data_IF_290991952926
#
_entry.id   IF_290991952926
#
_cell.length_a   1.000
_cell.length_b   1.000
_cell.length_c   1.000
_cell.angle_alpha   90.00
_cell.angle_beta   90.00
_cell.angle_gamma   90.00
#
_symmetry.space_group_name_H-M   'P 1'
#
loop_
_entity.id
_entity.type
_entity.pdbx_description
1 polymer ?
#
# COMPACT_ATOMS: atom_id res chain seq x y z
N UNK A 1 -14.70 -21.55 59.92
CA UNK A 1 -14.58 -19.88 60.21
C UNK A 1 -15.82 -19.85 60.05
N UNK A 2 -16.84 -20.80 60.24
CA UNK A 2 -17.46 -20.66 61.91
C UNK A 2 -17.42 -18.99 62.63
N UNK A 3 -18.60 -18.57 62.98
CA UNK A 3 -19.55 -19.15 63.79
C UNK A 3 -20.65 -18.24 63.74
N UNK A 4 -22.08 -18.65 63.74
CA UNK A 4 -23.09 -19.08 64.67
C UNK A 4 -23.34 -18.77 66.37
N UNK A 5 -24.42 -17.94 67.09
CA UNK A 5 -25.03 -18.36 67.77
C UNK A 5 -26.54 -17.94 68.18
N UNK A 6 -27.22 -18.53 67.85
CA UNK A 6 -28.64 -18.60 68.75
C UNK A 6 -28.22 -19.68 69.78
N UNK A 7 -28.57 -18.78 71.12
CA UNK A 7 -29.64 -19.91 72.31
C UNK A 7 -30.43 -18.96 72.99
N UNK A 8 -31.38 -18.94 73.33
CA UNK A 8 -32.67 -20.09 74.18
C UNK A 8 -31.83 -19.83 76.00
N UNK A 9 -32.67 -19.86 76.69
CA UNK A 9 -33.74 -20.56 77.20
C UNK A 9 -34.35 -19.95 78.82
N UNK A 10 -35.50 -20.15 78.90
CA UNK A 10 -36.27 -20.44 79.97
C UNK A 10 -35.36 -20.90 81.51
N UNK A 11 -36.47 -20.42 82.58
CA UNK A 11 -36.94 -21.29 83.73
C UNK A 11 -37.50 -20.26 84.77
N UNK A 12 -38.46 -21.06 85.21
CA UNK A 12 -39.35 -20.22 86.20
C UNK A 12 -39.08 -21.47 87.27
N UNK A 13 -39.56 -20.61 88.78
CA UNK A 13 -40.13 -21.21 89.70
C UNK A 13 -41.09 -20.03 90.48
N UNK A 14 -42.49 -20.15 90.92
CA UNK A 14 -42.56 -21.10 91.92
C UNK A 14 -42.83 -21.04 93.02
N UNK A 15 -43.55 -20.14 94.30
CA UNK A 15 -44.37 -20.18 94.52
C UNK A 15 -44.79 -19.88 96.25
N UNK A 16 -46.11 -19.47 96.53
CA UNK A 16 -46.87 -18.70 98.10
C UNK A 16 -46.83 -17.09 97.80
N UNK A 17 -48.24 -16.50 98.19
CA UNK A 17 -49.63 -17.64 98.69
C UNK A 17 -49.58 -16.24 99.60
N UNK A 18 -50.77 -15.42 99.69
CA UNK A 18 -51.44 -14.46 100.47
C UNK A 18 -52.33 -13.95 100.29
N UNK A 19 -53.44 -14.01 100.39
CA UNK A 19 -54.94 -13.92 100.07
C UNK A 19 -55.42 -12.33 101.32
N UNK A 20 -55.76 -11.18 100.35
CA UNK A 20 -56.33 -10.07 101.22
C UNK A 20 -57.01 -9.19 100.37
N UNK A 21 -58.07 -9.61 99.57
CA UNK A 21 -59.06 -8.26 99.08
C UNK A 21 -59.49 -7.72 100.17
N UNK A 22 -60.81 -7.23 99.66
CA UNK A 22 -60.61 -5.68 99.44
C UNK A 22 -61.53 -4.85 99.71
N UNK A 23 -61.57 -3.63 99.53
CA UNK A 23 -62.72 -2.81 98.52
C UNK A 23 -62.56 -1.72 97.85
N UNK A 24 -62.25 -1.60 96.00
CA UNK A 24 -63.33 -1.17 95.66
C UNK A 24 -64.08 0.02 95.51
N UNK A 25 -63.87 0.87 94.69
CA UNK A 25 -65.04 1.40 93.56
C UNK A 25 -64.86 2.07 92.38
N UNK A 26 -65.03 2.19 91.74
CA UNK A 26 -65.83 3.01 90.24
C UNK A 26 -65.10 4.17 89.76
N UNK A 27 -65.00 3.81 88.37
CA UNK A 27 -65.35 4.73 87.42
C UNK A 27 -63.92 5.43 86.37
N UNK A 28 -63.86 4.51 85.46
CA UNK A 28 -63.09 5.25 84.17
C UNK A 28 -64.14 4.94 82.98
N UNK A 29 -64.46 6.15 82.62
CA UNK A 29 -64.81 6.21 80.58
C UNK A 29 -63.35 5.68 80.05
N UNK A 30 -63.94 4.60 78.97
CA UNK A 30 -62.78 4.26 78.05
C UNK A 30 -62.69 5.61 76.74
N UNK A 31 -61.63 6.85 77.05
CA UNK A 31 -61.45 7.24 76.06
C UNK A 31 -60.77 6.05 74.46
N UNK A 32 -61.27 6.57 73.71
CA UNK A 32 -60.95 6.03 72.58
C UNK A 32 -59.24 5.33 72.04
N UNK A 33 -58.77 4.19 71.45
CA UNK A 33 -57.59 3.86 70.97
C UNK A 33 -57.04 4.60 70.68
N UNK A 34 -57.73 4.84 69.57
CA UNK A 34 -57.15 6.11 68.61
C UNK A 34 -56.55 7.35 69.07
N UNK A 35 -56.76 8.36 70.36
CA UNK A 35 -56.32 9.20 71.27
C UNK A 35 -55.50 8.69 72.13
N UNK A 36 -55.14 7.71 72.35
CA UNK A 36 -53.95 7.58 73.42
C UNK A 36 -52.44 7.38 72.15
N UNK A 37 -52.92 6.63 70.86
CA UNK A 37 -51.74 6.75 69.97
C UNK A 37 -51.39 7.88 69.70
N UNK A 38 -52.43 8.82 69.39
CA UNK A 38 -51.99 10.37 69.12
C UNK A 38 -51.21 11.15 70.22
N UNK A 39 -51.41 10.67 71.57
CA UNK A 39 -50.72 11.19 72.58
C UNK A 39 -49.81 10.31 72.72
N UNK A 40 -49.35 9.23 72.65
CA UNK A 40 -48.04 8.73 72.97
C UNK A 40 -46.90 9.25 71.37
N UNK A 41 -47.66 9.65 70.16
CA UNK A 41 -46.89 10.00 69.23
C UNK A 41 -46.27 11.60 69.56
N UNK A 42 -47.01 12.74 69.87
CA UNK A 42 -47.34 13.74 70.72
C UNK A 42 -46.32 14.00 71.59
N UNK A 43 -45.96 13.09 72.79
CA UNK A 43 -44.74 12.72 73.49
C UNK A 43 -43.67 12.27 73.26
N UNK A 44 -43.65 11.32 72.18
CA UNK A 44 -42.61 11.06 71.43
C UNK A 44 -42.06 12.58 70.64
N UNK A 45 -42.92 13.11 69.67
CA UNK A 45 -42.18 14.14 68.75
C UNK A 45 -41.91 15.22 70.39
N UNK A 46 -42.34 15.32 71.38
CA UNK A 46 -42.21 16.32 72.50
C UNK A 46 -40.54 15.53 73.13
N UNK A 47 -40.48 14.32 73.34
CA UNK A 47 -38.82 13.88 73.84
C UNK A 47 -37.86 13.79 72.76
N UNK A 48 -38.19 13.63 71.91
CA UNK A 48 -37.62 14.11 70.61
C UNK A 48 -36.94 15.41 70.39
N UNK A 49 -37.56 16.47 70.48
CA UNK A 49 -37.65 17.51 70.42
C UNK A 49 -36.52 18.28 71.74
N UNK A 50 -36.71 18.12 72.62
CA UNK A 50 -36.27 18.26 74.22
C UNK A 50 -34.63 17.53 73.79
N UNK A 51 -34.64 16.25 73.21
CA UNK A 51 -33.58 15.43 73.15
C UNK A 51 -32.81 16.37 71.90
N UNK A 52 -32.95 16.60 71.41
CA UNK A 52 -32.34 17.42 70.09
C UNK A 52 -32.01 18.84 70.47
N UNK A 53 -32.72 19.84 71.40
CA UNK A 53 -32.37 20.79 72.08
C UNK A 53 -31.57 20.69 73.15
N UNK A 54 -31.19 19.75 73.76
CA UNK A 54 -30.38 19.17 74.91
C UNK A 54 -29.17 19.06 74.22
N UNK A 55 -28.79 18.45 73.04
CA UNK A 55 -27.83 17.83 72.24
C UNK A 55 -27.14 19.38 71.28
N UNK A 56 -27.98 19.97 70.76
CA UNK A 56 -27.67 21.40 70.91
C UNK A 56 -27.33 22.25 71.78
N UNK A 57 -27.48 22.48 72.77
CA UNK A 57 -27.25 23.00 73.79
C UNK A 57 -25.80 22.50 74.80
N UNK A 58 -25.69 21.07 74.26
CA UNK A 58 -24.13 20.49 74.52
C UNK A 58 -23.28 21.15 73.81
N UNK A 59 -23.81 20.36 72.33
CA UNK A 59 -22.29 20.87 71.11
C UNK A 59 -21.86 22.78 71.24
N UNK A 60 -23.38 23.23 71.73
CA UNK A 60 -22.86 24.92 71.96
C UNK A 60 -22.31 25.57 73.42
N UNK A 61 -22.08 24.65 74.03
CA UNK A 61 -21.19 24.45 75.27
C UNK A 61 -19.73 23.97 75.48
N UNK A 62 -19.74 23.21 74.29
CA UNK A 62 -18.10 22.44 74.18
C UNK A 62 -17.53 23.30 73.65
N UNK A 63 -16.74 24.32 74.06
CA UNK A 63 -15.73 25.27 73.82
C UNK A 63 -14.51 24.36 73.16
N UNK A 64 -14.48 24.00 71.69
CA UNK A 64 -13.03 23.27 71.04
C UNK A 64 -11.69 23.60 71.61
N UNK A 65 -10.97 23.10 72.44
CA UNK A 65 -9.81 23.55 73.12
C UNK A 65 -9.04 24.25 71.82
N UNK A 66 -8.03 24.51 72.57
CA UNK A 66 -6.82 25.23 71.61
C UNK A 66 -6.28 24.39 70.83
N UNK A 67 -5.37 23.16 71.28
CA UNK A 67 -5.11 22.19 70.92
C UNK A 67 -6.03 21.39 69.89
N UNK A 68 -7.08 21.52 69.66
CA UNK A 68 -8.40 20.87 68.69
C UNK A 68 -8.77 22.52 67.89
N UNK A 69 -8.46 23.22 68.04
CA UNK A 69 -8.56 24.09 66.86
C UNK A 69 -7.32 24.46 66.05
N UNK A 70 -6.18 24.14 66.72
CA UNK A 70 -4.72 24.41 66.22
C UNK A 70 -4.66 22.99 65.38
N UNK A 71 -4.86 21.67 66.05
CA UNK A 71 -4.86 20.39 65.15
C UNK A 71 -6.10 20.99 63.90
N UNK A 72 -7.41 20.91 63.56
CA UNK A 72 -8.06 21.68 62.71
C UNK A 72 -7.87 22.19 61.92
N UNK A 73 -6.79 23.51 62.49
CA UNK A 73 -6.41 24.24 61.35
C UNK A 73 -5.19 23.68 60.35
N UNK A 74 -4.57 22.65 61.48
CA UNK A 74 -3.35 22.05 60.28
C UNK A 74 -4.16 21.15 59.40
N UNK A 75 -5.25 20.38 59.74
CA UNK A 75 -5.81 19.38 58.89
C UNK A 75 -5.97 20.33 57.70
N UNK A 76 -6.74 21.32 57.76
CA UNK A 76 -7.22 22.19 56.86
C UNK A 76 -6.62 22.58 55.78
N UNK A 77 -5.09 23.27 56.41
CA UNK A 77 -4.22 23.82 55.63
C UNK A 77 -3.43 22.30 54.84
N UNK A 78 -3.43 21.00 55.38
CA UNK A 78 -3.13 19.99 54.75
C UNK A 78 -4.09 19.34 53.41
N UNK A 79 -5.52 19.67 53.83
CA UNK A 79 -6.85 19.53 52.83
C UNK A 79 -6.37 20.36 51.79
N UNK A 80 -5.92 22.12 51.95
CA UNK A 80 -6.08 22.45 50.80
C UNK A 80 -5.10 22.15 49.96
N UNK A 81 -3.39 22.15 50.56
CA UNK A 81 -2.04 21.55 49.85
C UNK A 81 -2.65 20.47 48.90
N UNK A 82 -3.13 19.19 49.52
CA UNK A 82 -3.81 17.82 48.75
C UNK A 82 -5.10 18.42 47.91
N UNK A 83 -5.74 19.27 47.77
CA UNK A 83 -6.52 19.25 46.48
C UNK A 83 -5.92 20.01 45.38
N UNK A 84 -4.84 21.85 45.83
CA UNK A 84 -3.89 22.10 45.00
C UNK A 84 -3.16 20.88 44.03
N UNK A 85 -2.21 20.22 44.66
CA UNK A 85 -1.90 18.89 44.28
C UNK A 85 -2.41 17.97 42.99
N UNK A 86 -3.54 17.07 43.63
CA UNK A 86 -4.78 17.05 43.09
C UNK A 86 -4.74 17.77 41.53
N UNK A 87 -5.67 18.79 41.70
CA UNK A 87 -5.80 20.32 40.45
C UNK A 87 -4.63 20.11 39.73
N UNK A 88 -3.56 19.98 40.22
CA UNK A 88 -2.14 20.22 39.38
C UNK A 88 -1.92 19.12 38.68
N UNK A 89 -2.27 17.70 39.52
CA UNK A 89 -1.86 16.49 38.73
C UNK A 89 -2.86 16.28 37.56
N UNK A 90 -4.10 16.57 37.87
CA UNK A 90 -5.16 16.81 36.58
C UNK A 90 -5.43 17.54 35.47
N UNK A 91 -4.75 19.02 35.84
CA UNK A 91 -3.87 19.73 34.43
C UNK A 91 -3.26 19.07 33.63
N UNK A 92 -2.06 18.37 34.88
CA UNK A 92 -0.62 17.51 33.78
C UNK A 92 -1.33 16.53 33.15
N UNK A 93 -2.18 15.93 33.48
CA UNK A 93 -2.75 14.40 33.17
C UNK A 93 -3.71 14.80 31.95
N UNK A 94 -4.48 16.16 31.53
CA UNK A 94 -5.04 16.25 30.28
C UNK A 94 -3.99 17.25 29.74
N UNK A 95 -3.34 18.02 30.00
CA UNK A 95 -1.87 18.07 28.96
C UNK A 95 -0.92 16.95 28.18
N UNK A 96 -1.31 16.19 29.20
CA UNK A 96 0.00 14.87 28.69
C UNK A 96 -0.96 13.59 27.38
N UNK A 97 -2.57 14.24 27.49
CA UNK A 97 -3.04 13.44 27.11
C UNK A 97 -3.55 13.78 25.57
N UNK A 98 -3.73 15.32 25.67
CA UNK A 98 -3.52 16.23 24.75
C UNK A 98 -2.38 16.15 23.49
N UNK A 99 -1.55 16.21 24.21
CA UNK A 99 -0.53 16.23 23.34
C UNK A 99 0.04 14.78 22.67
N UNK A 100 -0.39 13.62 23.52
CA UNK A 100 -0.36 12.44 23.12
C UNK A 100 -1.46 12.49 22.02
N UNK A 101 -2.68 12.80 21.59
CA UNK A 101 -3.54 12.80 20.70
C UNK A 101 -2.98 13.83 19.33
N UNK A 102 -2.61 15.16 19.59
CA UNK A 102 -2.14 15.26 18.49
C UNK A 102 -0.72 14.88 17.90
N UNK A 103 0.01 14.02 18.43
CA UNK A 103 1.04 12.69 18.26
C UNK A 103 0.17 11.52 17.15
N UNK A 104 -0.90 11.41 17.63
CA UNK A 104 -1.13 10.53 17.47
C UNK A 104 -1.88 10.57 15.53
N UNK A 105 -2.54 12.12 15.63
CA UNK A 105 -3.21 12.69 14.49
C UNK A 105 -2.02 12.51 13.44
N UNK A 106 -0.69 13.56 14.03
CA UNK A 106 0.28 13.68 12.99
C UNK A 106 0.94 12.77 12.12
N UNK A 107 0.96 11.55 13.22
CA UNK A 107 1.21 10.21 12.52
C UNK A 107 -0.19 9.72 11.62
N UNK A 108 -1.04 9.61 11.97
CA UNK A 108 -2.11 9.18 11.21
C UNK A 108 -2.11 10.26 9.90
N UNK A 109 -1.78 11.06 9.60
CA UNK A 109 -1.65 12.61 8.43
C UNK A 109 -0.79 11.76 7.72
N UNK A 110 0.41 11.68 7.86
CA UNK A 110 1.60 10.94 7.87
C UNK A 110 1.42 9.63 6.80
N UNK A 111 0.98 8.60 7.82
CA UNK A 111 0.43 7.50 7.01
C UNK A 111 -0.15 7.67 6.15
N UNK A 112 -1.74 8.57 5.78
CA UNK A 112 -2.25 8.80 4.98
C UNK A 112 -1.78 9.37 3.76
N UNK A 113 -0.98 10.01 3.75
CA UNK A 113 0.11 10.68 2.76
C UNK A 113 0.87 9.37 1.99
N UNK A 114 1.45 8.88 3.02
CA UNK A 114 2.39 7.90 1.96
C UNK A 114 1.92 6.80 1.86
N UNK A 115 0.52 6.15 2.26
CA UNK A 115 -0.39 5.45 1.16
C UNK A 115 -0.95 6.11 -0.10
N UNK A 116 -1.25 7.54 0.01
CA UNK A 116 -1.54 7.79 -1.14
C UNK A 116 0.28 7.82 -1.94
N UNK A 117 0.88 8.01 -1.91
CA UNK A 117 1.85 8.33 -2.70
C UNK A 117 2.12 6.86 -3.30
N UNK A 118 1.83 5.75 -2.37
CA UNK A 118 2.18 4.52 -2.49
C UNK A 118 1.04 3.82 -3.46
N UNK A 119 -0.28 3.95 -3.41
CA UNK A 119 -0.88 4.07 -4.43
C UNK A 119 -0.84 4.82 -5.65
N UNK A 120 -0.05 6.00 -6.02
CA UNK A 120 0.36 6.48 -7.06
C UNK A 120 1.27 5.68 -7.51
N UNK A 121 2.27 6.00 -7.02
CA UNK A 121 3.54 4.92 -7.88
C UNK A 121 3.00 3.26 -8.12
N UNK A 122 1.89 2.71 -7.72
CA UNK A 122 1.63 1.30 -7.55
C UNK A 122 0.92 1.75 -8.62
N UNK A 123 -0.07 2.33 -9.52
CA UNK A 123 -0.37 2.81 -10.64
C UNK A 123 0.18 3.30 -11.64
N UNK A 124 1.05 4.07 -11.31
CA UNK A 124 2.36 4.10 -12.16
C UNK A 124 3.03 2.78 -12.99
N UNK A 125 3.33 2.24 -11.75
CA UNK A 125 4.02 0.71 -12.17
C UNK A 125 2.93 -0.18 -13.19
N UNK A 126 1.92 -0.30 -12.74
CA UNK A 126 0.92 -1.29 -13.56
C UNK A 126 0.39 -0.75 -15.20
N UNK A 127 0.47 0.56 -14.82
CA UNK A 127 0.69 1.58 -16.45
C UNK A 127 1.81 1.29 -17.47
N UNK A 128 3.20 1.47 -16.88
CA UNK A 128 4.67 1.33 -17.29
C UNK A 128 4.47 -0.26 -17.39
N UNK A 129 3.96 -1.47 -16.64
CA UNK A 129 3.94 -2.60 -17.21
C UNK A 129 3.27 -3.26 -18.16
N UNK A 130 1.89 -2.99 -18.26
CA UNK A 130 1.06 -3.09 -19.70
C UNK A 130 1.73 -2.37 -20.99
N UNK A 131 2.39 -0.94 -20.63
CA UNK A 131 3.34 -0.73 -21.93
C UNK A 131 3.84 -1.91 -22.52
N UNK A 132 5.12 -1.65 -21.02
CA UNK A 132 6.16 -3.24 -21.46
C UNK A 132 5.73 -4.33 -21.61
N UNK A 133 4.16 -5.00 -21.87
CA UNK A 133 3.75 -5.84 -22.46
C UNK A 133 3.57 -5.90 -23.77
N UNK A 134 2.80 -4.75 -24.66
CA UNK A 134 3.21 -4.27 -25.61
C UNK A 134 3.74 -4.43 -26.64
N UNK A 135 5.26 -3.44 -26.06
CA UNK A 135 6.06 -3.48 -26.84
C UNK A 135 6.77 -4.86 -27.17
N UNK A 136 6.79 -5.47 -25.92
CA UNK A 136 7.13 -7.14 -25.97
C UNK A 136 6.37 -7.60 -27.01
N UNK A 137 5.36 -7.38 -27.07
CA UNK A 137 4.51 -7.86 -28.12
C UNK A 137 4.33 -8.10 -29.55
N UNK A 138 5.04 -6.30 -30.11
CA UNK A 138 5.61 -5.54 -30.92
C UNK A 138 6.85 -6.51 -31.29
N UNK A 139 7.49 -6.52 -30.88
CA UNK A 139 8.80 -7.02 -31.06
C UNK A 139 9.24 -8.35 -31.46
N UNK A 140 8.32 -9.22 -30.60
CA UNK A 140 7.74 -10.87 -30.87
C UNK A 140 7.51 -10.79 -32.54
N UNK A 141 6.31 -9.45 -32.87
CA UNK A 141 5.50 -10.05 -34.68
C UNK A 141 6.57 -9.52 -35.24
N UNK A 142 7.50 -8.49 -34.46
CA UNK A 142 8.52 -8.34 -35.84
C UNK A 142 9.56 -8.95 -36.11
N UNK A 143 10.51 -9.90 -34.84
CA UNK A 143 10.81 -10.76 -35.07
C UNK A 143 10.51 -11.83 -35.95
N UNK A 144 9.28 -12.30 -35.75
CA UNK A 144 8.18 -13.18 -36.52
C UNK A 144 7.94 -13.00 -37.94
N UNK A 145 7.95 -11.42 -38.42
CA UNK A 145 8.16 -11.00 -39.73
C UNK A 145 9.36 -10.65 -40.25
N UNK A 146 10.59 -10.27 -39.52
CA UNK A 146 11.94 -10.61 -39.81
C UNK A 146 11.85 -11.99 -40.42
N UNK A 147 11.98 -13.21 -39.17
CA UNK A 147 12.26 -14.39 -40.10
C UNK A 147 11.55 -14.79 -41.22
N UNK A 148 10.34 -14.25 -41.25
CA UNK A 148 9.12 -15.16 -42.79
C UNK A 148 10.16 -14.10 -43.53
N UNK A 149 10.57 -12.88 -43.69
CA UNK A 149 11.16 -12.24 -44.90
C UNK A 149 13.08 -12.65 -45.46
N UNK A 150 13.03 -13.28 -44.26
CA UNK A 150 14.89 -13.59 -44.55
C UNK A 150 14.65 -15.05 -45.24
N UNK A 151 13.78 -16.14 -44.79
CA UNK A 151 13.68 -17.01 -45.74
C UNK A 151 12.94 -16.81 -46.93
N UNK A 152 11.80 -15.89 -47.16
CA UNK A 152 11.55 -15.38 -48.58
C UNK A 152 12.35 -15.14 -49.35
N UNK A 153 13.81 -14.18 -48.74
CA UNK A 153 14.98 -13.90 -49.57
C UNK A 153 15.83 -15.38 -50.05
N UNK A 154 15.63 -15.61 -48.84
CA UNK A 154 16.36 -17.43 -49.28
C UNK A 154 16.13 -18.40 -50.24
N UNK A 155 14.85 -18.13 -50.38
CA UNK A 155 14.11 -19.01 -51.31
C UNK A 155 14.04 -18.36 -52.55
N UNK A 156 13.94 -17.23 -52.44
CA UNK A 156 13.81 -16.38 -54.37
C UNK A 156 15.60 -16.47 -54.83
N UNK A 157 16.55 -16.06 -53.80
CA UNK A 157 18.09 -16.24 -53.93
C UNK A 157 18.06 -17.99 -54.90
N UNK A 158 17.54 -18.84 -54.06
CA UNK A 158 17.84 -19.96 -54.64
C UNK A 158 17.10 -19.96 -56.01
N UNK A 159 16.06 -19.93 -56.17
CA UNK A 159 15.15 -20.01 -57.57
C UNK A 159 15.88 -19.36 -58.71
N UNK A 160 16.58 -17.88 -58.40
CA UNK A 160 17.18 -17.01 -59.20
C UNK A 160 18.56 -17.99 -59.78
N UNK A 161 18.87 -18.59 -58.68
CA UNK A 161 20.19 -18.99 -59.19
C UNK A 161 19.98 -20.69 -59.95
N UNK A 162 19.05 -21.52 -59.81
CA UNK A 162 18.61 -22.16 -60.36
C UNK A 162 18.23 -21.31 -61.83
N UNK A 163 17.56 -20.64 -61.89
CA UNK A 163 16.95 -19.81 -63.26
C UNK A 163 18.33 -20.02 -63.95
N UNK A 164 19.16 -19.00 -63.62
CA UNK A 164 20.38 -18.38 -64.05
C UNK A 164 21.18 -19.92 -64.44
N UNK A 165 21.25 -20.88 -63.86
CA UNK A 165 22.26 -22.18 -64.31
C UNK A 165 21.71 -22.87 -65.52
N UNK A 166 19.82 -22.75 -65.31
CA UNK A 166 19.28 -23.14 -66.07
C UNK A 166 19.66 -22.32 -67.72
N UNK A 167 19.41 -21.36 -67.68
CA UNK A 167 19.85 -20.17 -68.85
C UNK A 167 21.26 -20.48 -69.05
N UNK A 168 22.30 -20.39 -68.51
CA UNK A 168 23.99 -20.58 -69.07
C UNK A 168 23.68 -22.26 -69.46
N UNK A 169 23.69 -22.81 -69.12
CA UNK A 169 23.22 -24.09 -69.39
C UNK A 169 22.82 -24.61 -70.66
N UNK A 170 21.62 -23.50 -71.24
CA UNK A 170 20.85 -23.87 -72.37
C UNK A 170 22.18 -23.45 -73.82
N UNK A 171 21.28 -24.90 -74.28
CA UNK A 171 22.21 -25.44 -75.89
C UNK A 171 21.70 -23.82 -76.51
N UNK A 172 20.94 -23.13 -76.66
CA UNK A 172 21.43 -21.66 -77.54
C UNK A 172 22.10 -21.32 -76.87
N UNK A 173 22.30 -20.97 -75.70
CA UNK A 173 23.18 -19.98 -75.58
C UNK A 173 24.73 -20.41 -75.86
N UNK A 174 24.47 -21.85 -75.35
CA UNK A 174 26.00 -22.31 -75.53
C UNK A 174 26.84 -22.19 -77.21
N UNK A 175 25.24 -22.62 -78.29
CA UNK A 175 25.31 -22.87 -79.60
C UNK A 175 25.89 -21.26 -80.24
N UNK A 176 25.27 -20.25 -79.62
CA UNK A 176 25.76 -18.89 -79.62
C UNK A 176 27.46 -18.75 -79.16
N UNK A 177 27.93 -19.17 -78.26
CA UNK A 177 28.89 -18.59 -77.68
C UNK A 177 29.82 -19.03 -78.91
N UNK A 178 29.82 -20.42 -79.04
CA UNK A 178 30.28 -21.52 -79.79
C UNK A 178 30.37 -20.91 -81.23
N UNK A 179 29.19 -20.37 -81.91
CA UNK A 179 29.06 -19.58 -83.70
C UNK A 179 29.80 -18.12 -82.98
N UNK A 180 29.96 -17.34 -82.11
CA UNK A 180 30.52 -16.12 -81.82
C UNK A 180 32.04 -16.68 -81.85
N UNK A 181 32.62 -17.57 -81.12
CA UNK A 181 34.11 -18.16 -80.97
C UNK A 181 34.76 -18.45 -82.26
N UNK A 182 34.11 -19.33 -83.08
CA UNK A 182 34.13 -19.30 -85.25
C UNK A 182 34.68 -18.11 -85.20
N UNK A 183 33.12 -17.58 -85.45
CA UNK A 183 33.44 -16.35 -86.11
C UNK A 183 34.80 -15.26 -85.93
N UNK A 184 34.82 -14.93 -84.62
CA UNK A 184 35.98 -14.55 -83.83
C UNK A 184 37.85 -14.96 -84.75
N UNK A 185 37.36 -16.21 -84.55
CA UNK A 185 38.69 -17.00 -85.30
C UNK A 185 38.73 -16.92 -86.72
N UNK A 186 37.96 -17.06 -87.35
CA UNK A 186 37.78 -16.51 -88.85
C UNK A 186 37.77 -14.75 -89.00
N UNK A 187 37.49 -14.63 -88.27
CA UNK A 187 37.73 -13.08 -88.49
C UNK A 187 39.17 -12.69 -88.22
N UNK A 188 39.98 -13.53 -87.31
CA UNK A 188 41.33 -13.67 -86.81
C UNK A 188 42.34 -13.68 -88.18
N UNK A 189 41.76 -14.87 -88.89
CA UNK A 189 42.42 -15.56 -89.47
C UNK A 189 42.18 -14.23 -90.68
N UNK A 190 41.50 -14.06 -91.16
CA UNK A 190 41.18 -13.10 -92.32
C UNK A 190 42.23 -11.93 -92.11
N UNK A 191 42.17 -11.23 -90.99
CA UNK A 191 43.17 -10.01 -90.24
C UNK A 191 44.76 -10.21 -91.23
N UNK A 192 44.68 -11.27 -90.21
CA UNK A 192 46.24 -11.88 -90.48
C UNK A 192 46.78 -12.27 -91.91
N UNK A 193 45.36 -12.96 -93.19
CA UNK A 193 45.85 -12.99 -94.00
C UNK A 193 45.80 -11.67 -94.81
N UNK A 194 45.28 -10.84 -94.80
CA UNK A 194 45.14 -9.71 -95.23
C UNK A 194 46.17 -8.83 -94.92
N UNK A 195 46.99 -8.69 -93.32
CA UNK A 195 47.98 -8.25 -93.02
C UNK A 195 49.42 -8.92 -94.16
N UNK A 196 49.02 -9.70 -94.20
CA UNK A 196 49.92 -10.53 -94.63
C UNK A 196 50.43 -10.18 -96.11
N UNK A 197 49.18 -10.11 -97.06
CA UNK A 197 49.23 -9.84 -98.04
C UNK A 197 49.74 -8.23 -98.89
N UNK A 198 49.00 -7.29 -97.79
CA UNK A 198 49.59 -6.30 -98.33
C UNK A 198 51.34 -6.09 -97.68
N UNK A 199 51.90 -6.57 -96.27
CA UNK A 199 53.18 -6.73 -96.21
C UNK A 199 54.16 -7.35 -97.43
N UNK A 200 53.36 -8.51 -98.00
CA UNK A 200 54.19 -9.26 -98.81
C UNK A 200 54.26 -8.52 -100.12
N UNK A 201 53.01 -7.61 -100.62
CA UNK A 201 52.92 -6.59 -101.96
C UNK A 201 54.23 -6.38 -102.34
N UNK A 202 54.98 -5.30 -101.42
CA UNK A 202 56.51 -4.34 -101.57
C UNK A 202 55.45 -3.23 -101.96
N UNK A 203 54.32 -3.05 -101.64
CA UNK A 203 54.08 -1.49 -101.95
C UNK A 203 53.88 -0.96 -100.82
N UNK A 204 54.55 0.50 -100.84
CA UNK A 204 55.15 1.25 -99.92
C UNK A 204 53.96 2.12 -98.97
N UNK A 205 53.08 0.53 -98.25
CA UNK A 205 52.37 1.21 -97.87
C UNK A 205 52.46 2.13 -96.21
N UNK A 206 53.62 2.53 -95.75
CA UNK A 206 53.88 3.55 -94.90
C UNK A 206 54.10 4.90 -95.42
N UNK A 207 53.48 5.18 -96.64
CA UNK A 207 53.66 6.62 -97.64
C UNK A 207 51.87 6.78 -97.79
N UNK A 208 51.52 5.82 -98.21
CA UNK A 208 49.87 6.45 -98.29
C UNK A 208 49.23 6.56 -96.75
N UNK A 209 48.93 7.75 -96.37
CA UNK A 209 48.00 7.40 -95.48
C UNK A 209 46.83 6.73 -95.05
N UNK A 210 46.17 6.49 -96.12
CA UNK A 210 44.78 5.53 -96.25
C UNK A 210 45.07 4.30 -95.76
N UNK A 211 46.31 3.51 -96.55
CA UNK A 211 46.41 2.15 -96.55
C UNK A 211 47.61 1.99 -94.78
N UNK A 212 48.16 3.08 -94.22
CA UNK A 212 48.74 3.18 -93.37
C UNK A 212 47.60 2.54 -92.55
N UNK A 213 46.98 3.58 -92.17
CA UNK A 213 45.69 3.52 -91.12
C UNK A 213 44.90 2.02 -91.41
N UNK A 214 44.31 1.83 -92.25
CA UNK A 214 44.14 0.13 -92.73
C UNK A 214 44.62 -0.99 -92.49
N UNK A 215 46.26 -0.74 -92.24
CA UNK A 215 47.25 -2.03 -91.64
C UNK A 215 47.18 -1.91 -90.41
N UNK A 216 47.08 -0.25 -89.53
CA UNK A 216 47.02 0.05 -87.84
C UNK A 216 45.63 -0.66 -87.48
N UNK A 217 44.44 -0.93 -87.77
CA UNK A 217 43.35 -1.27 -88.18
C UNK A 217 43.03 -2.61 -87.74
N UNK A 218 43.87 -3.31 -89.02
CA UNK A 218 43.86 -4.70 -88.82
C UNK A 218 44.60 -5.33 -88.03
N UNK A 219 45.88 -4.51 -87.18
CA UNK A 219 47.11 -5.21 -85.75
C UNK A 219 45.82 -5.32 -84.76
N UNK A 220 44.91 -4.36 -84.81
CA UNK A 220 44.08 -4.59 -83.55
C UNK A 220 43.28 -5.51 -83.26
N UNK A 221 43.68 -6.76 -82.94
CA UNK A 221 43.38 -8.24 -82.57
C UNK A 221 41.71 -7.92 -81.46
N UNK A 222 40.89 -8.65 -81.70
CA UNK A 222 39.92 -8.89 -81.25
C UNK A 222 40.60 -9.24 -79.72
N UNK A 223 41.18 -9.07 -78.60
CA UNK A 223 41.23 -9.59 -78.15
C UNK A 223 40.37 -9.18 -76.82
N UNK A 224 39.51 -10.14 -76.16
CA UNK A 224 38.94 -9.94 -75.11
C UNK A 224 38.18 -8.66 -74.13
N UNK A 225 36.78 -9.15 -74.16
CA UNK A 225 35.85 -8.28 -72.76
C UNK A 225 35.21 -10.16 -72.77
#
# INVERSE_FOLDING_TARGET
>A
METQSEEQAVTKPADSGGEGGPPQVAGAQAARPEDRMTLLLRLRAQTKQQLLEYKSMVDANEEKTPEQIMQEKQIEAKIEELENEVEEAKTAFEMKKLALDSVLMDNMKQILNLNKLIMKSQQETWDLEEKLLDVRKKRLQLKQASERKLLEIQTEKNKQKDDLDSMENSDKIKAIQQNLETEIQITTVIQHVFQNLILGSKVNWAEDPALKETVLQLEKNLTMI
#
